data_IF_511199837013
#
_entry.id   IF_511199837013
#
_cell.length_a   1.000
_cell.length_b   1.000
_cell.length_c   1.000
_cell.angle_alpha   90.00
_cell.angle_beta   90.00
_cell.angle_gamma   90.00
#
_symmetry.space_group_name_H-M   'P 1'
#
loop_
_entity.id
_entity.type
_entity.pdbx_description
1 polymer ?
#
# COMPACT_ATOMS: atom_id res chain seq x y z
N UNK A 1 -6.33 15.56 5.94
CA UNK A 1 -5.15 15.58 6.29
C UNK A 1 -3.94 14.32 6.37
N UNK A 2 -3.10 14.09 6.02
CA UNK A 2 -2.38 13.09 5.57
C UNK A 2 -2.53 12.06 7.13
N UNK A 3 -2.72 10.96 7.02
CA UNK A 3 -2.97 10.41 8.63
C UNK A 3 -2.06 9.37 8.54
N UNK A 4 -1.05 8.67 7.53
CA UNK A 4 -0.14 7.74 7.08
C UNK A 4 0.12 7.51 5.70
N UNK A 5 0.35 6.29 6.29
CA UNK A 5 0.52 4.92 4.56
C UNK A 5 -0.03 4.08 4.56
N UNK A 6 -0.47 3.24 3.63
CA UNK A 6 -1.41 2.06 2.86
C UNK A 6 -0.77 1.27 2.38
N UNK A 7 -0.77 -0.36 2.73
CA UNK A 7 0.09 -0.79 1.37
C UNK A 7 -1.06 -1.32 0.70
N UNK A 8 -0.94 -0.97 -0.62
CA UNK A 8 -1.84 -1.29 -1.59
C UNK A 8 -1.06 -2.06 -2.60
N UNK A 9 -2.49 -2.89 -3.14
CA UNK A 9 -2.14 -3.96 -4.65
C UNK A 9 -2.63 -3.91 -5.73
N UNK A 10 -2.06 -3.65 -7.10
CA UNK A 10 -2.59 -3.72 -8.09
C UNK A 10 -3.15 -4.98 -8.70
N UNK A 11 -4.11 -5.15 -9.41
CA UNK A 11 -4.82 -6.49 -10.02
C UNK A 11 -4.28 -6.43 -11.22
N UNK A 12 -3.95 -5.53 -11.57
CA UNK A 12 -3.65 -4.66 -13.25
C UNK A 12 -2.30 -4.39 -13.61
N UNK A 13 -1.38 -4.81 -12.56
CA UNK A 13 0.17 -4.11 -13.14
C UNK A 13 0.42 -3.01 -12.81
N UNK A 14 1.06 -2.77 -13.54
CA UNK A 14 1.45 -1.13 -14.21
C UNK A 14 0.71 -0.47 -14.76
N UNK A 15 -0.94 -1.05 -15.06
CA UNK A 15 -1.94 -0.39 -16.02
C UNK A 15 -2.58 0.41 -14.58
N UNK A 16 -3.18 1.62 -14.71
CA UNK A 16 -4.24 2.61 -14.41
C UNK A 16 -5.51 2.07 -13.55
N UNK A 17 -5.39 0.53 -12.98
CA UNK A 17 -6.56 0.19 -12.37
C UNK A 17 -6.60 0.68 -11.23
N UNK A 18 -7.36 0.98 -10.10
CA UNK A 18 -7.70 1.13 -8.99
C UNK A 18 -6.97 0.16 -7.91
N UNK A 19 -5.85 0.92 -7.27
CA UNK A 19 -5.15 -0.32 -6.42
C UNK A 19 -5.87 -0.30 -5.17
N UNK A 20 -6.01 -1.58 -4.45
CA UNK A 20 -7.16 -1.82 -3.83
C UNK A 20 -5.97 -1.63 -2.38
N UNK A 21 -6.02 -1.64 -1.34
CA UNK A 21 -5.71 -1.41 0.17
C UNK A 21 -5.74 -3.31 0.78
N UNK A 22 -4.50 -3.78 0.29
CA UNK A 22 -3.77 -4.54 1.04
C UNK A 22 -4.52 -5.30 2.33
N UNK A 23 -4.94 -4.16 3.06
CA UNK A 23 -5.48 -4.23 4.41
C UNK A 23 -5.96 -2.57 4.97
N UNK A 24 -6.61 -2.61 5.97
CA UNK A 24 -7.32 -1.34 6.69
C UNK A 24 -6.04 -0.65 7.60
N UNK A 25 -5.17 -1.68 7.19
CA UNK A 25 -3.96 -0.97 8.37
C UNK A 25 -3.24 0.37 7.75
N UNK A 26 -2.88 1.30 8.69
CA UNK A 26 -2.38 2.91 8.18
C UNK A 26 -0.98 2.69 9.33
N UNK A 27 0.60 2.33 8.17
CA UNK A 27 1.20 2.86 8.97
C UNK A 27 2.08 3.91 9.01
N UNK A 28 1.92 4.49 10.01
CA UNK A 28 3.02 5.88 10.39
C UNK A 28 4.07 6.11 9.76
N UNK A 29 4.71 5.57 9.32
CA UNK A 29 5.53 5.96 8.08
C UNK A 29 5.68 5.18 7.06
N UNK A 30 6.41 5.61 6.25
CA UNK A 30 6.50 4.47 4.85
C UNK A 30 7.27 3.51 5.05
N UNK A 31 8.65 3.94 5.80
CA UNK A 31 9.90 2.68 5.79
C UNK A 31 8.98 1.31 6.63
N UNK A 32 7.86 1.64 7.35
CA UNK A 32 6.98 0.67 8.03
C UNK A 32 6.94 -0.43 6.61
N UNK A 33 5.67 0.68 6.17
CA UNK A 33 5.18 0.12 5.14
C UNK A 33 5.85 -0.84 4.22
N UNK A 34 7.08 -0.42 3.96
CA UNK A 34 8.00 -0.64 2.92
C UNK A 34 8.44 -2.22 3.19
N UNK A 35 8.87 -2.12 4.97
CA UNK A 35 9.15 -3.50 5.62
C UNK A 35 8.13 -4.36 5.49
N UNK A 36 6.93 -4.36 5.28
CA UNK A 36 5.78 -5.55 4.96
C UNK A 36 5.62 -5.59 3.58
N UNK A 37 5.69 -4.64 2.58
CA UNK A 37 6.01 -5.06 1.35
C UNK A 37 6.78 -6.01 1.23
N UNK A 38 8.15 -5.82 1.41
CA UNK A 38 9.02 -7.04 1.00
C UNK A 38 9.12 -8.10 1.69
N UNK A 39 8.29 -8.11 3.24
CA UNK A 39 7.80 -9.41 3.53
C UNK A 39 6.87 -10.05 2.95
N UNK A 40 5.60 -9.31 2.25
CA UNK A 40 4.80 -10.05 1.19
C UNK A 40 5.50 -10.22 -0.41
N UNK A 41 6.19 -9.63 -1.07
CA UNK A 41 6.63 -9.80 -2.14
C UNK A 41 7.47 -10.74 -1.68
N UNK A 42 8.35 -11.65 -0.84
CA UNK A 42 9.61 -12.32 -0.43
C UNK A 42 8.59 -13.71 -0.80
N UNK A 43 6.74 -13.88 -0.34
CA UNK A 43 6.22 -14.78 -0.44
C UNK A 43 5.30 -14.88 -1.76
N UNK A 44 4.84 -13.86 -2.28
CA UNK A 44 4.35 -13.10 -3.40
C UNK A 44 5.19 -12.25 -4.31
N UNK A 45 6.11 -13.11 -4.61
CA UNK A 45 6.92 -12.15 -5.54
C UNK A 45 6.18 -11.60 -7.25
N UNK A 46 5.55 -12.12 -7.72
CA UNK A 46 4.49 -11.85 -8.85
C UNK A 46 3.25 -10.47 -8.57
N UNK A 47 3.37 -10.34 -7.17
CA UNK A 47 2.26 -9.03 -6.67
C UNK A 47 2.65 -7.91 -6.87
N UNK A 48 2.47 -6.79 -7.36
CA UNK A 48 2.15 -5.60 -7.70
C UNK A 48 2.27 -4.78 -6.19
N UNK A 49 3.18 -4.54 -5.62
CA UNK A 49 2.76 -4.17 -3.98
C UNK A 49 3.14 -2.77 -4.48
N UNK A 50 2.77 -1.55 -3.72
CA UNK A 50 2.82 -0.17 -3.28
C UNK A 50 3.06 0.48 -1.91
N UNK A 51 3.60 1.31 -1.66
CA UNK A 51 3.10 1.98 -0.02
C UNK A 51 2.25 3.47 -1.02
N UNK A 52 1.55 3.68 -0.36
CA UNK A 52 0.08 4.88 -0.66
C UNK A 52 0.63 5.48 0.30
N UNK A 53 0.46 7.04 0.32
CA UNK A 53 -0.33 7.75 1.23
C UNK A 53 -1.76 7.89 1.58
N UNK A 54 -2.28 8.27 2.70
CA UNK A 54 -3.36 7.68 3.21
C UNK A 54 -3.93 9.47 3.62
N UNK A 55 -5.18 9.94 2.95
CA UNK A 55 -5.46 10.83 3.74
C UNK A 55 -6.55 10.93 4.31
N UNK A 56 -7.27 11.70 5.20
CA UNK A 56 -8.54 11.76 5.92
C UNK A 56 -9.07 13.09 5.05
N UNK A 57 -10.07 12.44 4.53
CA UNK A 57 -10.90 13.56 3.88
C UNK A 57 -11.29 14.70 4.83
N UNK A 58 -10.88 15.89 5.14
CA UNK A 58 -11.09 17.11 5.77
C UNK A 58 -12.95 17.68 5.57
N UNK A 59 -13.92 17.39 7.01
CA UNK A 59 -15.02 17.30 6.46
C UNK A 59 -15.56 18.83 7.07
#
# INVERSE_FOLDING_TARGET
>A
MLIGFVLLVSACGHNFCDALPVSERVYSTKAECEQVKEAIQLRRPHAVLFCGEAYRPEN
#
